data_IF_299764088955
#
_entry.id   IF_299764088955
#
_cell.length_a   1.000
_cell.length_b   1.000
_cell.length_c   1.000
_cell.angle_alpha   90.00
_cell.angle_beta   90.00
_cell.angle_gamma   90.00
#
_symmetry.space_group_name_H-M   'P 1'
#
loop_
_entity.id
_entity.type
_entity.pdbx_description
1 polymer ?
#
# COMPACT_ATOMS: atom_id res chain seq x y z
N UNK A 1 -9.29 -17.58 8.03
CA UNK A 1 -9.47 -18.89 6.40
C UNK A 1 -8.37 -18.66 5.46
N UNK A 2 -7.28 -19.51 5.39
CA UNK A 2 -6.23 -19.44 4.52
C UNK A 2 -6.92 -19.83 2.97
N UNK A 3 -5.86 -19.16 1.82
CA UNK A 3 -5.89 -19.66 0.77
C UNK A 3 -4.36 -19.98 0.55
N UNK A 4 -3.57 -21.14 0.56
CA UNK A 4 -2.92 -21.70 0.18
C UNK A 4 -2.58 -22.25 1.80
N UNK A 5 -1.09 -22.89 1.16
CA UNK A 5 -0.74 -24.03 2.84
C UNK A 5 0.53 -23.88 2.91
N UNK A 6 1.63 -24.61 3.67
CA UNK A 6 2.63 -24.63 3.76
C UNK A 6 3.43 -25.44 2.47
N UNK A 7 3.69 -24.28 1.59
CA UNK A 7 4.56 -24.68 -0.08
C UNK A 7 3.98 -24.49 -1.13
N UNK A 8 2.36 -23.73 -1.09
CA UNK A 8 2.11 -23.91 -1.76
C UNK A 8 1.04 -22.54 -1.21
N UNK A 9 1.14 -21.51 -2.37
CA UNK A 9 0.52 -19.71 -2.54
C UNK A 9 1.24 -18.90 -3.07
N UNK A 10 0.62 -17.67 -2.05
CA UNK A 10 1.22 -16.52 -2.00
C UNK A 10 2.65 -16.13 -2.06
N UNK A 11 3.84 -15.88 -2.01
CA UNK A 11 5.16 -15.43 -1.70
C UNK A 11 5.09 -14.37 -1.05
N UNK A 12 5.30 -14.77 0.22
CA UNK A 12 5.41 -13.43 1.46
C UNK A 12 4.35 -12.66 1.16
N UNK A 13 3.23 -12.50 1.83
CA UNK A 13 2.07 -11.76 1.78
C UNK A 13 2.74 -11.04 2.91
N UNK A 14 2.67 -9.43 2.97
CA UNK A 14 2.61 -9.11 3.75
C UNK A 14 1.07 -7.91 3.90
N UNK A 15 0.73 -7.93 2.87
CA UNK A 15 -0.64 -7.14 2.71
C UNK A 15 -2.12 -7.53 2.36
N UNK A 16 -2.95 -7.04 2.71
CA UNK A 16 -4.10 -7.54 2.15
C UNK A 16 -5.53 -6.24 2.35
N UNK A 17 -5.40 -6.13 1.04
CA UNK A 17 -6.85 -4.99 1.06
C UNK A 17 -8.19 -5.91 -0.06
N UNK A 18 -9.50 -5.26 0.49
CA UNK A 18 -10.72 -5.65 -0.47
C UNK A 18 -11.04 -4.84 -1.21
N UNK A 19 -11.62 -5.12 -2.69
CA UNK A 19 -11.95 -3.90 -3.25
C UNK A 19 -13.95 -3.98 -3.48
N UNK A 20 -14.21 -2.90 -3.88
CA UNK A 20 -15.96 -3.17 -4.35
C UNK A 20 -16.28 -4.11 -5.23
N UNK A 21 -15.38 -4.46 -6.00
CA UNK A 21 -15.76 -5.88 -6.87
C UNK A 21 -15.80 -7.27 -5.50
N UNK A 22 -15.64 -7.30 -4.37
CA UNK A 22 -15.83 -8.58 -3.71
C UNK A 22 -14.37 -9.15 -3.56
N UNK A 23 -13.40 -8.63 -4.27
CA UNK A 23 -12.08 -9.53 -4.40
C UNK A 23 -11.09 -9.08 -2.95
N UNK A 24 -10.35 -9.99 -2.98
CA UNK A 24 -9.52 -9.59 -1.82
C UNK A 24 -7.53 -9.56 -2.62
N UNK A 25 -7.16 -8.50 -2.20
CA UNK A 25 -5.49 -8.42 -2.90
C UNK A 25 -4.61 -8.40 -1.88
N UNK A 26 -3.59 -8.93 -2.41
CA UNK A 26 -2.02 -9.01 -1.44
C UNK A 26 -0.83 -8.98 -2.42
N UNK A 27 0.05 -8.36 -2.00
CA UNK A 27 1.56 -8.21 -2.43
C UNK A 27 2.21 -9.41 -1.92
N UNK A 28 3.19 -9.45 -3.06
CA UNK A 28 4.41 -10.55 -2.39
C UNK A 28 5.55 -9.73 -2.54
N UNK A 29 6.92 -10.91 -2.20
CA UNK A 29 8.48 -10.48 -2.60
C UNK A 29 8.85 -9.73 -3.43
N UNK A 30 8.61 -10.69 -5.05
CA UNK A 30 8.78 -10.30 -5.89
C UNK A 30 8.08 -9.38 -6.47
N UNK A 31 7.49 -8.59 -6.07
CA UNK A 31 6.51 -7.27 -6.68
C UNK A 31 5.62 -8.14 -7.23
N UNK A 32 4.81 -9.43 -6.84
CA UNK A 32 3.37 -10.27 -7.15
C UNK A 32 2.34 -8.92 -6.68
N UNK A 33 1.21 -8.60 -7.15
CA UNK A 33 -0.19 -8.68 -6.75
C UNK A 33 -1.52 -9.67 -7.05
N UNK A 34 -1.51 -9.91 -6.34
CA UNK A 34 -2.33 -11.36 -5.94
C UNK A 34 -3.89 -11.05 -6.15
N UNK A 35 -4.43 -11.53 -7.07
CA UNK A 35 -6.08 -11.00 -7.05
C UNK A 35 -6.58 -12.43 -6.27
N UNK A 36 -7.75 -12.51 -5.46
CA UNK A 36 -8.34 -13.23 -4.24
C UNK A 36 -9.35 -13.36 -4.64
N UNK A 37 -10.15 -14.36 -4.97
CA UNK A 37 -11.89 -14.64 -4.89
C UNK A 37 -11.58 -15.72 -4.10
N UNK A 38 -12.45 -14.78 -2.92
CA UNK A 38 -12.59 -15.84 -1.37
C UNK A 38 -13.63 -16.55 -1.45
N UNK A 39 -14.69 -16.42 -2.25
CA UNK A 39 -15.61 -17.21 -2.09
C UNK A 39 -15.01 -18.65 -2.99
N UNK A 40 -14.67 -18.39 -3.86
CA UNK A 40 -14.16 -19.38 -5.13
C UNK A 40 -12.34 -20.39 -4.49
N UNK A 41 -11.74 -19.57 -3.02
CA UNK A 41 -11.20 -19.69 -2.46
C UNK A 41 -9.56 -20.08 -3.72
N UNK A 42 -9.49 -19.41 -4.64
CA UNK A 42 -8.64 -19.26 -5.86
C UNK A 42 -7.86 -17.62 -5.81
N UNK A 43 -6.90 -17.99 -6.31
CA UNK A 43 -5.60 -16.61 -6.37
C UNK A 43 -5.23 -16.90 -7.69
N UNK A 44 -4.44 -15.51 -8.47
CA UNK A 44 -3.88 -15.50 -9.83
C UNK A 44 -2.95 -14.79 -9.44
N UNK A 45 -1.51 -14.21 -9.70
CA UNK A 45 -1.19 -13.14 -10.13
C UNK A 45 -1.25 -12.28 -11.40
N UNK A 46 -2.00 -11.45 -11.04
CA UNK A 46 -2.54 -10.70 -11.91
C UNK A 46 -1.73 -9.48 -12.59
N UNK A 47 -0.51 -9.27 -11.87
CA UNK A 47 -0.09 -7.99 -12.27
C UNK A 47 1.09 -8.21 -11.17
N UNK A 48 2.35 -7.44 -11.99
CA UNK A 48 4.10 -7.35 -11.20
C UNK A 48 4.19 -6.12 -11.26
N UNK A 49 4.72 -5.44 -10.25
CA UNK A 49 4.79 -4.60 -9.70
C UNK A 49 6.70 -4.07 -10.03
N UNK A 50 7.02 -4.57 -10.10
CA UNK A 50 8.57 -4.98 -11.32
C UNK A 50 9.58 -5.61 -9.97
N UNK A 51 9.16 -6.57 -9.18
CA UNK A 51 10.19 -7.12 -9.08
C UNK A 51 10.81 -6.80 -7.49
N UNK A 52 10.28 -5.83 -6.96
CA UNK A 52 10.50 -5.27 -5.28
C UNK A 52 8.99 -5.56 -4.39
N UNK A 53 9.83 -5.78 -3.42
CA UNK A 53 8.49 -6.26 -2.27
C UNK A 53 7.66 -5.21 -2.35
N UNK A 54 6.38 -6.23 -2.16
CA UNK A 54 5.17 -5.37 -1.67
C UNK A 54 4.64 -5.32 -0.42
N UNK A 55 5.04 -3.87 0.34
CA UNK A 55 4.66 -3.81 1.47
C UNK A 55 3.21 -3.65 2.06
N UNK A 56 2.26 -2.37 1.61
CA UNK A 56 1.17 -2.47 1.76
C UNK A 56 0.29 -1.79 0.53
N UNK A 57 -1.48 -2.08 0.67
CA UNK A 57 -2.24 -2.05 -0.51
C UNK A 57 -3.11 -1.06 0.00
N UNK A 58 -4.27 -0.64 -1.05
CA UNK A 58 -5.21 0.18 -1.03
C UNK A 58 -6.10 0.06 -2.70
N UNK A 59 -7.23 -0.02 -2.09
CA UNK A 59 -8.10 -0.12 -3.46
C UNK A 59 -9.20 1.32 -3.26
N UNK A 60 -8.79 1.39 -4.44
CA UNK A 60 -9.87 2.57 -4.65
C UNK A 60 -11.68 2.11 -5.36
N UNK A 61 -12.28 3.19 -5.43
CA UNK A 61 -13.96 3.06 -5.80
C UNK A 61 -13.74 2.10 -7.15
N UNK A 62 -12.86 2.13 -7.85
CA UNK A 62 -12.63 1.75 -9.29
C UNK A 62 -12.40 0.15 -9.15
N UNK A 63 -11.98 -0.28 -8.42
CA UNK A 63 -10.84 -1.19 -8.06
C UNK A 63 -9.44 -1.21 -8.39
N UNK A 64 -8.77 0.11 -8.34
CA UNK A 64 -7.49 -0.05 -8.56
C UNK A 64 -6.87 -0.19 -7.56
N UNK A 65 -5.72 -1.09 -7.71
CA UNK A 65 -4.67 -1.05 -6.12
C UNK A 65 -3.88 -0.34 -6.35
N UNK A 66 -3.69 0.19 -5.28
CA UNK A 66 -2.46 1.42 -4.87
C UNK A 66 -1.49 0.55 -4.42
N UNK A 67 -0.33 0.18 -4.60
CA UNK A 67 0.71 -0.34 -4.32
C UNK A 67 2.10 0.24 -3.06
N UNK A 68 2.47 -0.04 -2.34
CA UNK A 68 3.91 0.06 -1.98
C UNK A 68 4.70 -0.74 -2.40
N UNK A 69 5.94 -0.20 -3.39
CA UNK A 69 6.74 -1.46 -3.47
C UNK A 69 8.10 -0.25 -4.64
N UNK A 70 9.15 -0.65 -4.41
CA UNK A 70 10.39 -0.07 -4.57
C UNK A 70 10.47 1.41 -5.03
N UNK A 71 10.26 1.85 -3.40
CA UNK A 71 10.57 3.67 -3.36
C UNK A 71 9.71 4.30 -3.73
N UNK A 72 8.25 3.34 -4.47
CA UNK A 72 7.06 4.14 -5.14
C UNK A 72 5.87 3.63 -4.40
N UNK A 73 5.08 4.72 -5.12
CA UNK A 73 3.02 3.85 -5.02
C UNK A 73 3.10 3.68 -6.63
N UNK A 74 2.52 2.28 -6.34
CA UNK A 74 2.62 2.23 -7.69
C UNK A 74 0.76 1.84 -7.89
N UNK A 75 0.37 2.44 -8.92
CA UNK A 75 -1.59 1.97 -9.50
C UNK A 75 -1.42 0.82 -10.68
N UNK A 76 -2.38 0.02 -9.94
CA UNK A 76 -2.54 -1.21 -10.86
C UNK A 76 -3.90 -1.37 -11.00
N UNK A 77 -4.58 -1.51 -12.50
CA UNK A 77 -5.72 -1.34 -12.74
C UNK A 77 -6.29 -2.61 -12.05
N UNK A 78 -7.65 -2.75 -12.99
CA UNK A 78 -8.07 -3.96 -12.92
C UNK A 78 -7.78 -5.05 -13.68
N UNK A 79 -7.59 -4.49 -15.19
CA UNK A 79 -7.21 -5.14 -16.07
C UNK A 79 -5.39 -5.59 -15.75
N UNK A 80 -5.20 -5.18 -15.02
CA UNK A 80 -3.10 -5.53 -13.96
C UNK A 80 -2.79 -4.24 -14.87
N UNK A 81 -2.84 -3.69 -15.79
CA UNK A 81 -2.04 -1.94 -16.09
C UNK A 81 -0.89 -1.79 -14.99
N UNK A 82 -0.61 -1.58 -14.94
CA UNK A 82 0.92 -0.84 -13.73
C UNK A 82 1.66 0.63 -14.11
N UNK A 83 1.45 1.34 -13.68
CA UNK A 83 2.00 2.76 -13.65
C UNK A 83 2.46 3.02 -12.46
N UNK A 84 3.48 4.51 -12.23
CA UNK A 84 3.91 4.77 -10.85
C UNK A 84 3.04 5.53 -10.74
N UNK A 85 2.11 5.92 -9.34
CA UNK A 85 1.29 7.12 -9.48
C UNK A 85 1.57 8.03 -7.73
N UNK A 86 2.98 7.91 -7.24
CA UNK A 86 3.69 8.48 -6.31
C UNK A 86 5.16 8.58 -5.83
N UNK A 87 5.89 9.29 -5.89
CA UNK A 87 7.20 9.48 -6.05
C UNK A 87 7.89 10.11 -5.04
N UNK A 88 6.80 11.02 -4.22
CA UNK A 88 7.23 12.07 -2.98
C UNK A 88 6.74 13.12 -3.51
N UNK A 89 6.81 14.60 -2.46
CA UNK A 89 6.20 15.62 -2.39
C UNK A 89 7.45 16.92 -3.33
N UNK A 90 6.93 17.77 -3.46
CA UNK A 90 8.12 18.43 -4.07
C UNK A 90 9.45 19.15 -2.84
N UNK A 91 9.41 19.23 -1.51
CA UNK A 91 10.45 19.20 -0.60
C UNK A 91 10.94 18.42 0.02
N UNK A 92 10.12 16.52 -0.20
CA UNK A 92 10.71 15.59 -0.21
C UNK A 92 10.36 14.42 -0.66
N UNK A 93 11.51 13.52 -1.59
CA UNK A 93 11.17 12.18 -1.96
C UNK A 93 10.70 11.03 -1.32
N UNK A 94 9.68 10.21 -1.83
CA UNK A 94 9.48 8.95 -0.60
C UNK A 94 10.73 8.20 -0.89
N UNK A 95 10.79 7.65 0.57
CA UNK A 95 12.49 6.62 0.55
C UNK A 95 11.93 5.16 0.32
N UNK A 96 10.83 4.94 1.58
CA UNK A 96 10.54 3.49 1.79
C UNK A 96 8.78 3.32 2.08
N UNK A 97 8.55 3.23 0.78
CA UNK A 97 6.80 3.57 1.19
C UNK A 97 6.27 2.14 1.91
N UNK A 98 5.92 2.45 3.36
CA UNK A 98 5.05 1.27 3.63
C UNK A 98 3.93 1.16 3.13
N UNK A 99 2.90 2.04 3.86
CA UNK A 99 1.03 1.77 3.75
C UNK A 99 0.35 2.68 3.31
N UNK A 100 -0.81 2.35 2.04
CA UNK A 100 -1.41 3.33 1.76
C UNK A 100 -2.87 3.73 2.60
N UNK A 101 -3.45 4.28 2.74
CA UNK A 101 -5.26 4.22 2.93
C UNK A 101 -5.67 5.21 2.78
N UNK A 102 -7.00 5.22 1.81
CA UNK A 102 -7.75 6.08 1.34
C UNK A 102 -8.74 6.73 2.32
N UNK A 103 -9.03 8.47 2.16
CA UNK A 103 -10.23 8.60 2.79
C UNK A 103 -11.24 8.59 2.09
N UNK A 104 -12.55 9.19 2.66
CA UNK A 104 -13.32 9.51 2.06
C UNK A 104 -13.99 10.17 0.59
N UNK A 105 -13.12 11.29 0.51
CA UNK A 105 -12.99 12.67 -0.43
C UNK A 105 -11.69 11.84 -1.45
N UNK A 106 -11.08 10.35 -1.02
CA UNK A 106 -10.32 10.20 -2.32
C UNK A 106 -8.54 10.84 -2.04
N UNK A 107 -8.98 11.62 -1.08
CA UNK A 107 -6.45 11.31 -0.54
C UNK A 107 -6.59 9.76 -0.10
N UNK A 108 -4.86 9.88 -0.68
CA UNK A 108 -4.41 8.26 -0.37
C UNK A 108 -3.45 9.19 0.65
N UNK A 109 -3.60 8.31 2.37
CA UNK A 109 -2.20 8.91 2.97
C UNK A 109 -1.44 7.07 2.71
N UNK A 110 0.32 8.07 2.76
CA UNK A 110 0.60 6.76 2.86
C UNK A 110 1.93 7.02 3.87
N UNK A 111 2.33 6.17 4.35
CA UNK A 111 3.61 5.86 5.64
C UNK A 111 4.53 5.65 4.59
N UNK A 112 5.90 6.44 5.00
CA UNK A 112 7.08 6.46 4.45
C UNK A 112 8.08 5.95 5.92
N UNK A 113 8.59 4.74 5.81
CA UNK A 113 9.23 4.07 7.01
C UNK A 113 10.59 4.85 7.19
N UNK A 114 11.00 5.79 6.15
CA UNK A 114 12.33 6.53 5.95
C UNK A 114 13.20 5.39 5.71
N UNK A 115 14.14 6.00 6.20
CA UNK A 115 15.67 5.08 6.36
C UNK A 115 16.00 3.78 7.43
N UNK A 116 16.46 3.17 7.11
CA UNK A 116 16.77 2.00 8.57
C UNK A 116 17.55 2.74 9.60
N UNK A 117 17.05 3.21 10.75
CA UNK A 117 17.96 3.19 11.54
C UNK A 117 18.53 4.77 11.72
N UNK A 118 17.56 5.45 10.76
CA UNK A 118 17.84 6.98 10.93
C UNK A 118 16.73 8.27 11.81
N UNK A 119 15.52 7.56 12.06
CA UNK A 119 14.31 8.35 12.45
C UNK A 119 14.11 9.40 11.91
N UNK A 120 14.11 8.94 10.43
CA UNK A 120 13.60 10.20 9.10
C UNK A 120 12.08 9.76 8.48
N UNK A 121 11.36 8.82 9.47
CA UNK A 121 10.20 8.31 8.56
C UNK A 121 9.17 10.13 8.63
N UNK A 122 8.29 9.58 7.81
CA UNK A 122 6.99 10.54 7.57
C UNK A 122 5.69 9.46 7.02
N UNK A 123 4.55 10.79 7.33
CA UNK A 123 3.77 10.43 6.40
C UNK A 123 3.22 11.35 5.43
N UNK A 124 3.00 11.00 4.43
CA UNK A 124 2.35 11.96 3.05
C UNK A 124 1.24 11.78 2.43
N UNK A 125 0.46 13.06 2.47
CA UNK A 125 -0.93 13.12 2.10
C UNK A 125 -0.95 13.38 0.22
N UNK A 126 -1.52 12.46 -0.18
CA UNK A 126 -1.57 12.88 -2.16
C UNK A 126 -3.31 13.10 -2.28
N UNK A 127 -3.38 14.54 -2.80
CA UNK A 127 -4.57 14.69 -3.23
C UNK A 127 -5.14 14.30 -4.46
N UNK A 128 -6.59 13.85 -4.83
CA UNK A 128 -7.25 13.68 -6.09
C UNK A 128 -6.29 13.98 -7.27
N UNK A 129 -5.89 13.37 -8.05
CA UNK A 129 -5.01 13.69 -9.34
C UNK A 129 -3.58 14.13 -8.86
N UNK A 130 -3.08 13.32 -7.79
CA UNK A 130 -1.57 12.82 -7.22
C UNK A 130 -0.50 13.87 -7.06
N UNK A 131 -0.68 15.27 -6.91
CA UNK A 131 -0.32 16.13 -5.72
C UNK A 131 -0.06 15.87 -4.49
N UNK A 132 0.92 15.60 -3.55
CA UNK A 132 1.18 15.13 -2.78
C UNK A 132 1.96 16.26 -1.58
N UNK A 133 2.26 16.07 -0.58
CA UNK A 133 2.74 16.88 0.52
C UNK A 133 3.20 16.07 1.54
N UNK A 134 3.88 16.23 2.00
CA UNK A 134 4.31 15.78 3.77
C UNK A 134 3.50 16.22 4.33
N UNK A 135 2.89 15.55 5.37
CA UNK A 135 1.86 15.66 5.92
C UNK A 135 1.90 15.64 7.33
N UNK A 136 2.94 14.83 7.94
CA UNK A 136 3.36 14.44 9.19
C UNK A 136 4.70 14.28 9.14
N UNK A 137 5.89 14.80 10.64
CA UNK A 137 6.81 14.35 10.31
C UNK A 137 7.42 14.25 11.82
N UNK A 138 6.58 14.38 13.11
CA UNK A 138 6.62 14.16 14.26
C UNK A 138 6.85 12.14 14.41
N UNK A 139 6.31 11.64 13.66
CA UNK A 139 6.52 10.05 13.47
C UNK A 139 7.52 9.77 12.81
N UNK A 140 8.70 9.88 13.27
CA UNK A 140 10.08 9.39 12.72
C UNK A 140 10.67 7.99 12.67
N UNK A 141 10.43 7.45 13.90
CA UNK A 141 10.65 5.54 13.92
C UNK A 141 10.04 4.73 12.81
N UNK A 142 10.36 4.69 11.93
CA UNK A 142 9.59 3.64 11.05
C UNK A 142 7.91 3.77 11.26
N UNK A 143 7.36 4.25 10.80
CA UNK A 143 6.13 4.06 10.24
C UNK A 143 5.82 3.33 9.28
N UNK A 144 4.31 2.09 9.86
CA UNK A 144 3.98 0.90 8.96
C UNK A 144 2.62 1.20 8.60
N UNK A 145 2.06 0.06 9.50
CA UNK A 145 0.28 -0.09 9.00
C UNK A 145 -0.66 1.16 9.24
N UNK A 146 -1.05 1.20 8.48
CA UNK A 146 -2.31 2.62 8.75
C UNK A 146 -3.51 3.10 8.68
N UNK A 147 -4.81 2.94 9.52
CA UNK A 147 -5.73 2.62 9.79
C UNK A 147 -6.96 4.03 9.87
N UNK A 148 -7.82 4.52 8.80
CA UNK A 148 -8.69 5.28 9.58
C UNK A 148 -10.20 5.18 9.87
N UNK A 149 -10.05 5.54 11.09
CA UNK A 149 -11.74 5.66 11.72
C UNK A 149 -12.47 5.62 10.97
N UNK A 150 -13.74 5.14 10.54
CA UNK A 150 -14.83 4.68 10.16
C UNK A 150 -15.79 6.18 9.61
N UNK A 151 -15.12 7.39 10.05
CA UNK A 151 -15.92 8.82 10.20
C UNK A 151 -14.72 9.37 10.07
N UNK A 152 -13.60 9.40 9.66
CA UNK A 152 -12.38 10.11 9.41
C UNK A 152 -11.74 10.91 9.91
N UNK A 153 -12.34 11.17 11.09
CA UNK A 153 -12.00 12.07 11.97
C UNK A 153 -10.00 11.28 13.22
N UNK A 154 -9.68 10.62 12.54
CA UNK A 154 -8.58 10.30 13.43
C UNK A 154 -8.09 9.14 11.88
N UNK A 155 -6.52 9.11 12.02
CA UNK A 155 -5.87 8.18 11.58
C UNK A 155 -4.81 7.79 12.60
N UNK A 156 -4.99 6.44 12.56
CA UNK A 156 -4.14 5.20 13.25
C UNK A 156 -2.74 5.29 12.28
N UNK A 157 -1.82 5.35 13.08
CA UNK A 157 -0.56 4.88 12.84
C UNK A 157 0.39 3.53 14.05
N UNK A 158 1.04 2.91 12.60
CA UNK A 158 1.52 1.81 13.51
C UNK A 158 3.19 2.49 13.84
N UNK A 159 3.92 2.62 14.76
CA UNK A 159 5.24 3.03 14.64
C UNK A 159 5.96 1.87 15.16
N UNK A 160 7.54 1.26 14.26
CA UNK A 160 7.82 -0.14 14.97
C UNK A 160 9.56 0.87 15.17
N UNK A 161 9.97 0.37 16.70
CA UNK A 161 10.82 0.74 16.98
C UNK A 161 11.88 -0.45 16.40
N UNK A 162 13.00 0.55 15.84
CA UNK A 162 13.72 -0.34 14.77
C UNK A 162 15.45 0.56 15.00
#
# INVERSE_FOLDING_TARGET
YFVGGFGEGLDHPECIACGPDHLAYAGGEAGQIYRIDTEKRTFEEYANTGGHFVGGLAVDADSNVYACSGGEVKRVTPSGEVSTCFTGAPDREIATPNYPVFDADGNLYVSDSGTWNQDNGCLFKVAPGGQGEVWETSLTSFPNGLALSPDGSYLYAAISEV
#
